data_IF_904311665713
#
_entry.id   IF_904311665713
#
_cell.length_a   1.000
_cell.length_b   1.000
_cell.length_c   1.000
_cell.angle_alpha   90.00
_cell.angle_beta   90.00
_cell.angle_gamma   90.00
#
_symmetry.space_group_name_H-M   'P 1'
#
loop_
_entity.id
_entity.type
_entity.pdbx_description
1 polymer ?
#
# COMPACT_ATOMS: atom_id res chain seq x y z
N UNK A 1 -17.24 21.30 55.84
CA UNK A 1 -17.95 21.64 54.74
C UNK A 1 -17.68 21.23 53.40
N UNK A 2 -18.81 20.84 52.99
CA UNK A 2 -19.12 20.79 51.34
C UNK A 2 -17.65 20.27 50.44
N UNK A 3 -17.50 18.89 50.36
CA UNK A 3 -17.91 18.02 49.26
C UNK A 3 -17.73 18.50 47.72
N UNK A 4 -16.78 18.22 47.45
CA UNK A 4 -16.79 18.57 45.86
C UNK A 4 -15.65 17.55 45.37
N UNK A 5 -15.96 16.35 44.99
CA UNK A 5 -15.34 15.73 44.10
C UNK A 5 -15.41 16.12 42.70
N UNK A 6 -14.76 16.76 42.35
CA UNK A 6 -14.76 16.86 40.33
C UNK A 6 -14.07 15.31 39.77
N UNK A 7 -14.60 14.99 38.97
CA UNK A 7 -14.61 13.31 38.92
C UNK A 7 -14.68 13.84 37.12
N UNK A 8 -13.47 14.46 36.59
CA UNK A 8 -13.64 14.53 35.07
C UNK A 8 -13.01 13.47 34.45
N UNK A 9 -14.33 13.07 33.70
CA UNK A 9 -14.24 11.60 32.82
C UNK A 9 -13.57 11.78 31.70
N UNK A 10 -12.52 11.53 31.72
CA UNK A 10 -11.66 10.87 30.58
C UNK A 10 -12.32 10.05 29.50
N UNK A 11 -13.05 10.91 28.33
CA UNK A 11 -13.56 10.53 27.55
C UNK A 11 -12.58 9.59 26.33
N UNK A 12 -11.72 9.11 26.89
CA UNK A 12 -10.99 7.52 25.58
C UNK A 12 -12.00 7.66 24.60
N UNK A 13 -11.72 8.22 23.78
CA UNK A 13 -12.61 7.65 22.11
C UNK A 13 -11.68 6.52 21.96
N UNK A 14 -11.56 5.67 21.58
CA UNK A 14 -11.50 4.44 21.27
C UNK A 14 -11.83 4.72 19.69
N UNK A 15 -11.19 5.39 19.06
CA UNK A 15 -10.75 5.41 16.95
C UNK A 15 -10.30 3.66 17.29
N UNK A 16 -11.60 3.00 16.77
CA UNK A 16 -11.79 1.85 15.92
C UNK A 16 -10.51 2.34 14.60
N UNK A 17 -9.49 1.73 14.61
CA UNK A 17 -8.86 2.01 13.77
C UNK A 17 -9.16 1.15 12.45
N UNK A 18 -10.06 1.79 11.92
CA UNK A 18 -10.68 0.88 10.45
C UNK A 18 -9.56 1.38 9.86
N UNK A 19 -8.57 0.30 8.97
CA UNK A 19 -7.95 0.03 7.89
C UNK A 19 -8.10 1.28 6.65
N UNK A 20 -7.47 2.04 6.54
CA UNK A 20 -7.74 3.11 5.45
C UNK A 20 -7.90 2.65 4.41
N UNK A 21 -9.30 2.86 3.28
CA UNK A 21 -9.33 2.44 2.18
C UNK A 21 -8.48 2.86 1.29
N UNK A 22 -8.41 2.35 -0.06
CA UNK A 22 -7.49 3.09 -1.16
C UNK A 22 -7.69 4.09 -1.65
N UNK A 23 -9.16 4.65 -1.62
CA UNK A 23 -10.00 5.53 -1.79
C UNK A 23 -9.65 6.55 -1.04
N UNK A 24 -9.49 6.33 0.41
CA UNK A 24 -9.15 7.09 1.85
C UNK A 24 -7.58 7.64 1.70
N UNK A 25 -6.53 6.76 0.66
CA UNK A 25 -5.57 7.08 0.70
C UNK A 25 -5.52 8.30 -0.57
N UNK A 26 -6.19 7.70 -1.56
CA UNK A 26 -6.14 9.12 -2.60
C UNK A 26 -6.99 10.15 -2.56
N UNK A 27 -7.76 9.78 -1.31
CA UNK A 27 -8.56 11.10 -1.45
C UNK A 27 -7.44 12.50 -0.52
N UNK A 28 -6.50 12.18 0.56
CA UNK A 28 -5.56 12.53 1.40
C UNK A 28 -4.43 12.87 0.07
N UNK A 29 -4.40 11.98 -0.84
CA UNK A 29 -3.11 12.41 -1.36
C UNK A 29 -3.99 13.22 -2.88
N UNK A 30 -4.77 13.19 -3.29
CA UNK A 30 -5.51 14.56 -4.30
C UNK A 30 -5.86 15.59 -3.93
N UNK A 31 -6.82 15.72 -2.52
CA UNK A 31 -7.31 16.67 -2.30
C UNK A 31 -8.75 16.45 -3.04
N UNK A 32 -9.30 15.91 -3.59
CA UNK A 32 -10.35 15.49 -3.44
C UNK A 32 -11.12 14.62 -2.72
N UNK A 33 -12.69 15.00 -2.25
CA UNK A 33 -13.61 14.14 -1.22
C UNK A 33 -13.73 12.58 -1.70
N UNK A 34 -13.63 11.68 -0.70
CA UNK A 34 -13.61 10.30 -0.67
C UNK A 34 -15.06 9.83 -1.63
N UNK A 35 -15.69 10.45 -1.40
CA UNK A 35 -17.56 10.51 -2.76
C UNK A 35 -16.45 10.12 -4.26
N UNK A 36 -16.44 11.54 -4.28
CA UNK A 36 -15.04 11.85 -5.75
C UNK A 36 -14.82 10.67 -6.30
N UNK A 37 -13.75 10.78 -5.43
CA UNK A 37 -12.48 9.44 -5.64
C UNK A 37 -13.20 7.98 -6.01
N UNK A 38 -13.77 7.83 -5.05
CA UNK A 38 -14.74 6.50 -5.32
C UNK A 38 -15.74 6.39 -6.78
N UNK A 39 -16.31 7.88 -7.53
CA UNK A 39 -17.03 7.80 -8.50
C UNK A 39 -16.17 7.58 -9.47
N UNK A 40 -14.89 8.29 -9.44
CA UNK A 40 -13.77 8.17 -10.26
C UNK A 40 -13.10 6.71 -10.46
N UNK A 41 -12.98 5.96 -9.27
CA UNK A 41 -12.63 4.78 -9.29
C UNK A 41 -13.31 3.22 -9.82
N UNK A 42 -14.88 3.76 -9.69
CA UNK A 42 -15.50 3.01 -9.96
C UNK A 42 -15.58 2.65 -11.75
N UNK A 43 -15.54 3.26 -12.99
CA UNK A 43 -14.99 3.03 -14.02
C UNK A 43 -13.70 3.54 -14.46
N UNK A 44 -12.78 2.80 -14.30
CA UNK A 44 -11.39 3.11 -14.87
C UNK A 44 -11.42 3.61 -16.16
N UNK A 45 -11.89 3.39 -17.00
CA UNK A 45 -11.67 3.86 -18.68
C UNK A 45 -12.62 5.03 -19.01
N UNK A 46 -13.35 5.43 -18.12
CA UNK A 46 -14.03 6.77 -17.97
C UNK A 46 -13.46 8.10 -18.73
N UNK A 47 -12.16 8.29 -18.01
CA UNK A 47 -11.64 9.41 -18.49
C UNK A 47 -10.32 9.28 -18.00
N UNK A 48 -9.47 10.28 -18.26
CA UNK A 48 -7.85 10.48 -18.20
C UNK A 48 -7.76 10.20 -16.60
N UNK A 49 -8.63 11.00 -16.08
CA UNK A 49 -8.37 11.06 -14.19
C UNK A 49 -9.00 9.92 -13.64
N UNK A 50 -9.77 9.23 -14.03
CA UNK A 50 -10.23 7.80 -14.15
C UNK A 50 -8.98 7.26 -14.09
N UNK A 51 -8.66 6.39 -15.26
CA UNK A 51 -7.42 5.73 -15.29
C UNK A 51 -6.21 6.38 -14.14
N UNK A 52 -5.54 7.43 -14.13
CA UNK A 52 -4.88 7.89 -13.13
C UNK A 52 -5.32 7.84 -11.97
N UNK A 53 -6.14 7.55 -11.41
CA UNK A 53 -6.54 7.12 -9.90
C UNK A 53 -6.44 5.40 -9.73
N UNK A 54 -7.10 4.75 -10.87
CA UNK A 54 -6.89 3.82 -10.70
C UNK A 54 -5.67 3.01 -10.70
N UNK A 55 -4.97 3.27 -11.27
CA UNK A 55 -3.34 2.74 -11.40
C UNK A 55 -2.59 3.17 -9.89
N UNK A 56 -3.19 4.46 -9.39
CA UNK A 56 -2.66 4.63 -7.80
C UNK A 56 -3.23 3.27 -7.04
N UNK A 57 -4.52 3.19 -7.26
CA UNK A 57 -4.98 2.02 -6.46
C UNK A 57 -4.90 0.81 -6.63
N UNK A 58 -4.26 0.80 -7.40
CA UNK A 58 -3.77 -0.88 -7.81
C UNK A 58 -2.55 -0.99 -7.19
N UNK A 59 -1.64 0.01 -7.30
CA UNK A 59 -0.47 0.43 -6.65
C UNK A 59 -0.11 0.01 -5.09
N UNK A 60 -1.35 0.82 -4.60
CA UNK A 60 -1.57 0.75 -3.50
C UNK A 60 -2.34 -0.21 -2.87
N UNK A 61 -3.01 -1.30 -2.92
CA UNK A 61 -3.04 -2.51 -3.15
C UNK A 61 -2.53 -3.71 -3.34
N UNK A 62 -1.31 -3.11 -4.02
CA UNK A 62 0.05 -4.09 -4.14
C UNK A 62 0.51 -3.71 -3.12
N UNK A 63 1.05 -2.99 -2.59
CA UNK A 63 2.06 -2.35 -1.49
C UNK A 63 1.38 -2.80 -0.46
N UNK A 64 -0.05 -3.18 0.32
CA UNK A 64 -0.71 -3.47 0.60
C UNK A 64 -0.52 -4.71 0.89
N UNK A 65 -0.47 -5.97 0.24
CA UNK A 65 -0.19 -7.25 -0.14
C UNK A 65 1.50 -7.63 -0.16
N UNK A 66 2.10 -6.40 -0.49
CA UNK A 66 3.51 -6.93 -0.21
C UNK A 66 4.12 -6.85 1.72
N UNK A 67 3.38 -5.54 2.13
CA UNK A 67 3.38 -5.50 3.68
C UNK A 67 2.77 -6.63 4.24
N UNK A 68 1.22 -6.97 4.20
CA UNK A 68 1.22 -8.54 4.51
C UNK A 68 2.30 -9.54 4.66
N UNK A 69 2.85 -9.55 3.50
CA UNK A 69 3.74 -10.60 3.37
C UNK A 69 5.14 -10.78 4.10
N UNK A 70 5.19 -9.25 4.35
CA UNK A 70 6.75 -8.73 5.13
C UNK A 70 6.55 -9.20 6.60
N UNK A 71 5.44 -8.52 7.28
CA UNK A 71 4.72 -8.49 8.71
C UNK A 71 4.65 -9.97 8.88
N UNK A 72 4.08 -11.05 7.98
CA UNK A 72 3.65 -12.42 8.22
C UNK A 72 5.55 -12.82 8.33
N UNK A 73 6.17 -12.50 7.13
CA UNK A 73 8.13 -13.10 7.35
C UNK A 73 8.63 -12.54 8.69
N UNK A 74 8.11 -11.19 9.10
CA UNK A 74 8.55 -10.94 10.59
C UNK A 74 8.29 -11.72 11.25
N UNK A 75 6.60 -12.04 11.46
CA UNK A 75 6.06 -12.53 12.32
C UNK A 75 6.74 -14.14 12.84
N UNK A 76 7.04 -14.73 11.58
CA UNK A 76 7.53 -15.99 11.55
C UNK A 76 9.51 -16.50 12.19
N UNK A 77 9.78 -15.08 11.83
CA UNK A 77 11.39 -14.86 11.75
C UNK A 77 11.30 -13.62 12.34
N UNK A 78 11.48 -13.21 13.97
CA UNK A 78 11.72 -11.43 14.58
C UNK A 78 12.66 -11.28 14.56
N UNK A 79 13.61 -12.26 14.26
CA UNK A 79 15.39 -12.09 14.47
C UNK A 79 15.83 -11.57 13.21
N UNK A 80 14.96 -11.91 12.18
CA UNK A 80 15.81 -11.17 10.60
C UNK A 80 14.65 -9.81 10.53
N UNK A 81 14.26 -9.35 11.45
CA UNK A 81 12.98 -8.23 11.03
C UNK A 81 13.38 -6.51 10.24
N UNK A 82 14.53 -6.38 11.33
CA UNK A 82 15.20 -5.35 10.83
C UNK A 82 16.27 -5.57 9.68
N UNK A 83 17.01 -6.50 9.42
CA UNK A 83 17.62 -6.70 7.70
C UNK A 83 16.62 -6.95 6.78
N UNK A 84 15.15 -7.56 7.10
CA UNK A 84 14.29 -7.55 6.31
C UNK A 84 14.02 -6.35 5.69
N UNK A 85 13.13 -5.38 6.94
CA UNK A 85 12.60 -3.87 6.57
C UNK A 85 13.66 -3.19 6.02
N UNK A 86 15.04 -3.07 6.36
CA UNK A 86 16.03 -2.43 5.57
C UNK A 86 16.06 -2.66 4.31
N UNK A 87 16.32 -4.40 3.74
CA UNK A 87 16.04 -5.27 2.63
C UNK A 87 15.25 -4.41 1.63
N UNK A 88 13.78 -4.07 2.03
CA UNK A 88 12.21 -3.76 1.54
C UNK A 88 12.56 -2.43 1.14
N UNK A 89 13.07 -1.32 1.90
CA UNK A 89 13.18 0.14 1.82
C UNK A 89 14.26 0.21 0.93
N UNK A 90 15.18 -0.38 0.76
CA UNK A 90 15.99 -0.42 0.08
C UNK A 90 15.47 -1.18 -1.91
N UNK A 91 14.92 -1.72 -1.30
CA UNK A 91 14.15 -2.26 -2.72
C UNK A 91 13.00 -1.50 -3.31
N UNK A 92 12.71 -1.25 -2.55
CA UNK A 92 11.54 0.39 -2.97
C UNK A 92 11.78 1.10 -3.62
N UNK A 93 13.27 1.98 -2.84
CA UNK A 93 14.10 3.37 -3.45
C UNK A 93 14.19 3.00 -4.95
N UNK A 94 14.65 1.77 -4.74
CA UNK A 94 15.56 1.80 -6.36
C UNK A 94 14.32 0.77 -7.17
N UNK A 95 12.98 0.03 -7.04
CA UNK A 95 12.15 0.25 -8.12
C UNK A 95 11.48 1.95 -8.16
N UNK A 96 11.23 2.81 -7.32
CA UNK A 96 10.64 4.03 -7.20
C UNK A 96 11.43 5.44 -8.31
N UNK A 97 12.98 4.89 -8.07
CA UNK A 97 13.48 5.60 -9.27
C UNK A 97 14.02 4.86 -10.56
N UNK A 98 13.59 3.32 -10.64
CA UNK A 98 13.73 2.74 -12.01
C UNK A 98 12.11 3.26 -12.59
N UNK A 99 11.40 3.18 -11.93
CA UNK A 99 9.77 3.73 -12.20
C UNK A 99 9.97 4.96 -12.80
N UNK A 100 10.05 5.69 -11.91
CA UNK A 100 10.40 7.09 -12.32
C UNK A 100 10.89 7.43 -13.59
N UNK A 101 12.12 6.53 -13.66
CA UNK A 101 12.90 7.05 -15.07
C UNK A 101 12.56 6.38 -16.27
N UNK A 102 11.98 5.37 -16.30
CA UNK A 102 11.14 4.39 -17.34
C UNK A 102 9.79 5.52 -17.45
N UNK A 103 9.07 5.74 -16.51
CA UNK A 103 7.96 6.62 -17.02
C UNK A 103 7.94 8.01 -17.68
N UNK A 104 9.03 8.61 -17.28
CA UNK A 104 9.44 10.11 -17.94
C UNK A 104 9.88 9.70 -19.57
N UNK A 105 10.76 8.55 -19.26
CA UNK A 105 11.28 8.39 -21.12
C UNK A 105 10.14 8.13 -21.79
N UNK A 106 9.41 7.40 -21.51
CA UNK A 106 7.62 7.15 -22.18
C UNK A 106 6.80 8.32 -21.99
N UNK A 107 6.90 9.08 -21.18
CA UNK A 107 5.38 10.22 -20.85
C UNK A 107 6.24 11.31 -20.46
N UNK A 108 7.50 11.66 -21.04
CA UNK A 108 7.82 13.10 -20.44
C UNK A 108 7.05 14.03 -19.31
N UNK A 109 6.90 14.78 -19.33
CA UNK A 109 5.45 16.20 -18.78
C UNK A 109 4.24 15.61 -18.93
N UNK A 110 3.97 14.75 -19.78
CA UNK A 110 2.70 14.75 -19.66
C UNK A 110 1.60 13.91 -18.49
N UNK A 111 0.33 14.21 -19.05
CA UNK A 111 -0.67 13.90 -17.48
C UNK A 111 -0.80 12.29 -17.19
N UNK A 112 -0.58 11.75 -17.90
CA UNK A 112 -0.61 10.20 -17.85
C UNK A 112 0.96 9.58 -17.12
N UNK A 113 2.14 10.45 -16.98
CA UNK A 113 3.52 10.04 -16.43
C UNK A 113 3.09 9.03 -14.86
N UNK A 114 1.84 10.08 -13.88
CA UNK A 114 2.30 9.44 -12.64
C UNK A 114 1.51 7.99 -12.55
N UNK A 115 0.27 8.04 -13.88
CA UNK A 115 0.28 6.79 -14.09
C UNK A 115 0.72 5.77 -14.31
N UNK A 116 1.43 5.80 -15.20
CA UNK A 116 2.69 5.04 -16.13
C UNK A 116 3.80 4.16 -14.82
N UNK A 117 4.44 5.44 -13.85
CA UNK A 117 4.85 5.30 -12.76
C UNK A 117 3.93 4.32 -11.83
N UNK A 118 3.16 4.37 -11.57
CA UNK A 118 2.28 3.55 -10.53
C UNK A 118 2.05 2.34 -11.38
N UNK A 119 1.56 2.01 -12.27
CA UNK A 119 1.67 0.93 -13.18
C UNK A 119 2.93 0.20 -12.84
N UNK A 120 3.94 0.64 -13.05
CA UNK A 120 5.66 0.07 -13.36
C UNK A 120 5.77 -0.24 -11.96
N UNK A 121 5.17 0.35 -11.05
CA UNK A 121 5.78 0.10 -8.89
C UNK A 121 5.03 -1.31 -9.01
N UNK A 122 3.23 -0.96 -9.34
CA UNK A 122 2.97 -2.13 -9.11
C UNK A 122 3.20 -3.37 -9.71
N UNK A 123 4.01 -3.44 -10.88
CA UNK A 123 4.01 -5.22 -11.88
C UNK A 123 5.38 -5.52 -11.37
N UNK A 124 6.16 -4.74 -10.21
CA UNK A 124 7.28 -4.91 -9.85
C UNK A 124 7.11 -5.19 -8.04
N UNK A 125 6.18 -4.36 -7.89
CA UNK A 125 5.58 -4.81 -6.29
C UNK A 125 5.32 -6.10 -6.11
N UNK A 126 4.13 -6.60 -7.51
CA UNK A 126 3.41 -8.15 -7.59
C UNK A 126 4.62 -9.48 -7.43
N UNK A 127 5.86 -9.07 -8.35
CA UNK A 127 7.14 -9.77 -8.58
C UNK A 127 7.42 -10.20 -7.22
N UNK A 128 8.01 -9.01 -6.55
CA UNK A 128 8.40 -9.02 -5.11
C UNK A 128 7.93 -10.07 -4.43
N UNK A 129 6.46 -9.63 -3.96
CA UNK A 129 5.47 -10.25 -3.51
C UNK A 129 5.49 -11.80 -3.26
N UNK A 130 5.34 -12.39 -4.79
CA UNK A 130 5.62 -13.32 -5.13
C UNK A 130 7.51 -14.20 -4.94
N UNK A 131 7.90 -13.36 -5.20
CA UNK A 131 8.95 -14.03 -4.30
C UNK A 131 9.61 -13.88 -2.87
N UNK A 132 9.08 -13.14 -2.25
CA UNK A 132 8.86 -13.26 -0.57
C UNK A 132 8.12 -14.57 0.32
N UNK A 133 7.13 -14.60 -1.26
CA UNK A 133 5.78 -15.49 -0.48
C UNK A 133 6.33 -16.81 -0.92
N UNK A 134 7.18 -16.92 -1.93
CA UNK A 134 7.99 -18.36 -2.20
C UNK A 134 8.93 -18.96 -1.25
N UNK A 135 9.62 -17.85 -0.62
CA UNK A 135 10.76 -18.25 0.56
C UNK A 135 10.10 -18.70 1.68
N UNK A 136 8.91 -18.58 2.22
CA UNK A 136 7.64 -18.66 3.44
C UNK A 136 8.15 -20.48 2.97
N UNK A 137 8.64 -21.39 4.25
CA UNK A 137 8.52 -22.36 3.86
C UNK A 137 7.04 -23.00 3.78
N UNK A 138 7.10 -23.64 2.69
CA UNK A 138 5.61 -24.32 2.54
C UNK A 138 5.58 -25.38 3.22
N UNK A 139 4.59 -25.17 3.90
CA UNK A 139 4.08 -26.71 4.78
C UNK A 139 4.11 -27.65 3.54
N UNK A 140 4.41 -28.53 2.88
CA UNK A 140 4.32 -29.58 2.22
C UNK A 140 4.09 -30.46 3.09
N UNK A 141 2.07 -31.09 3.20
CA UNK A 141 2.21 -32.36 3.64
C UNK A 141 2.73 -33.41 3.13
N UNK A 142 3.72 -33.83 3.77
CA UNK A 142 4.10 -35.46 3.24
C UNK A 142 2.90 -36.45 3.14
N UNK A 143 3.34 -36.47 2.23
CA UNK A 143 2.84 -37.26 1.31
C UNK A 143 3.28 -38.85 1.83
N UNK A 144 2.45 -39.27 2.25
CA UNK A 144 2.12 -40.84 3.09
C UNK A 144 2.54 -41.78 1.92
N UNK A 145 3.48 -43.03 1.73
CA UNK A 145 3.15 -43.78 0.90
C UNK A 145 3.11 -45.35 1.91
#
# INVERSE_FOLDING_TARGET
MKKHCLWLLMMVSAAAFADQTPADEISARSGLPANEVNALLSNCDSSQTSMNFCAWRDQIVAERELQQVVDRQISEHPERKAALEAKIAKWKKARDASCEKSARKEWGDGSMRPAAQAICATAVTKKMTKKLSAIAPSSRPDRAK
#
